data_IF_531187325994
#
_entry.id   IF_531187325994
#
_cell.length_a   1.000
_cell.length_b   1.000
_cell.length_c   1.000
_cell.angle_alpha   90.00
_cell.angle_beta   90.00
_cell.angle_gamma   90.00
#
_symmetry.space_group_name_H-M   'P 1'
#
loop_
_entity.id
_entity.type
_entity.pdbx_description
1 polymer ?
#
# COMPACT_ATOMS: atom_id res chain seq x y z
N UNK A 1 -17.83 20.84 11.59
CA UNK A 1 -16.53 20.68 11.00
C UNK A 1 -15.95 19.60 10.76
N UNK A 2 -17.02 18.23 10.25
CA UNK A 2 -16.48 16.82 10.34
C UNK A 2 -15.78 16.32 8.85
N UNK A 3 -15.95 17.05 8.04
CA UNK A 3 -14.91 16.36 7.20
C UNK A 3 -13.41 16.26 6.54
N UNK A 4 -12.83 17.31 7.34
CA UNK A 4 -11.13 17.31 7.19
C UNK A 4 -10.66 16.30 7.56
N UNK A 5 -11.32 15.56 9.04
CA UNK A 5 -10.89 14.84 9.40
C UNK A 5 -11.19 12.98 8.98
N UNK A 6 -12.32 12.69 8.07
CA UNK A 6 -12.75 11.76 7.17
C UNK A 6 -12.09 11.89 5.60
N UNK A 7 -11.78 12.74 5.88
CA UNK A 7 -11.00 13.01 3.98
C UNK A 7 -9.52 12.91 4.38
N UNK A 8 -8.57 13.29 5.94
CA UNK A 8 -7.80 13.07 6.03
C UNK A 8 -7.49 11.61 6.30
N UNK A 9 -8.20 10.66 6.92
CA UNK A 9 -8.39 9.24 6.89
C UNK A 9 -7.98 8.44 5.98
N UNK A 10 -8.88 8.87 4.76
CA UNK A 10 -9.41 8.78 3.67
C UNK A 10 -7.61 8.31 3.02
N UNK A 11 -7.08 10.06 3.13
CA UNK A 11 -6.24 10.34 1.92
C UNK A 11 -4.85 9.10 2.36
N UNK A 12 -4.57 8.93 4.16
CA UNK A 12 -3.93 7.73 4.63
C UNK A 12 -4.22 6.48 4.10
N UNK A 13 -5.60 5.75 3.55
CA UNK A 13 -5.48 4.86 3.64
C UNK A 13 -5.01 4.52 2.30
N UNK A 14 -5.78 5.57 1.12
CA UNK A 14 -5.15 5.30 -0.10
C UNK A 14 -3.41 5.38 -0.11
N UNK A 15 -2.77 6.38 0.62
CA UNK A 15 -1.46 6.41 0.57
C UNK A 15 -1.08 5.01 1.23
N UNK A 16 -1.47 4.80 1.96
CA UNK A 16 -1.03 2.93 2.86
C UNK A 16 -1.17 1.69 1.54
N UNK A 17 -1.80 2.12 0.93
CA UNK A 17 -2.15 0.84 -0.20
C UNK A 17 -0.94 1.24 -1.42
N UNK A 18 -0.62 2.17 -1.57
CA UNK A 18 0.40 2.47 -2.62
C UNK A 18 1.27 2.00 -1.81
N UNK A 19 1.97 2.48 -0.72
CA UNK A 19 3.15 2.32 -0.16
C UNK A 19 3.50 0.71 -0.18
N UNK A 20 1.83 0.13 0.42
CA UNK A 20 2.18 -1.38 0.82
C UNK A 20 2.66 -2.32 -1.12
N UNK A 21 1.54 -1.89 -2.09
CA UNK A 21 1.89 -2.23 -2.91
C UNK A 21 4.04 -2.41 -3.58
N UNK A 22 3.89 -1.01 -3.46
CA UNK A 22 5.50 -1.14 -3.54
C UNK A 22 6.10 -1.28 -3.18
N UNK A 23 5.86 -2.03 -1.86
CA UNK A 23 7.04 -3.13 -0.78
C UNK A 23 6.79 -4.35 -1.29
N UNK A 24 5.74 -4.77 -1.77
CA UNK A 24 4.92 -6.20 -2.38
C UNK A 24 5.60 -6.07 -3.69
N UNK A 25 5.97 -5.64 -4.91
CA UNK A 25 6.75 -5.50 -5.88
C UNK A 25 8.00 -5.95 -6.13
N UNK A 26 8.59 -4.97 -4.54
CA UNK A 26 10.14 -5.32 -4.40
C UNK A 26 10.64 -6.00 -3.82
N UNK A 27 10.02 -6.40 -3.16
CA UNK A 27 10.30 -7.56 -1.84
C UNK A 27 9.36 -9.00 -2.10
N UNK A 28 8.77 -8.86 -2.73
CA UNK A 28 7.79 -10.49 -2.94
C UNK A 28 8.02 -10.77 -4.43
N UNK A 29 8.98 -11.12 -5.68
CA UNK A 29 9.23 -11.71 -6.71
C UNK A 29 7.70 -12.51 -7.14
N UNK A 30 7.19 -13.31 -6.44
CA UNK A 30 6.13 -14.34 -6.38
C UNK A 30 4.97 -14.09 -6.38
N UNK A 31 4.53 -12.73 -6.84
CA UNK A 31 3.00 -12.14 -6.44
C UNK A 31 3.16 -11.43 -7.64
N UNK A 32 2.37 -12.19 -8.84
CA UNK A 32 2.15 -11.45 -10.00
C UNK A 32 1.54 -10.29 -10.14
N UNK A 33 2.13 -9.13 -11.18
CA UNK A 33 1.96 -7.67 -11.28
C UNK A 33 0.19 -7.76 -11.75
N UNK A 34 -0.60 -8.73 -12.28
CA UNK A 34 -1.58 -8.44 -12.27
C UNK A 34 -2.78 -9.19 -11.03
N UNK A 35 -2.05 -9.83 -10.04
CA UNK A 35 -2.66 -9.70 -8.81
C UNK A 35 -2.76 -8.35 -8.05
N UNK A 36 -1.44 -7.66 -7.99
CA UNK A 36 -0.98 -6.72 -7.50
C UNK A 36 -1.91 -5.62 -8.11
N UNK A 37 -2.27 -5.37 -9.60
CA UNK A 37 -3.01 -4.65 -10.04
C UNK A 37 -4.59 -5.14 -9.78
N UNK A 38 -4.98 -6.26 -9.63
CA UNK A 38 -6.20 -6.60 -9.15
C UNK A 38 -6.87 -6.35 -7.59
N UNK A 39 -5.29 -5.87 -6.74
CA UNK A 39 -5.51 -5.70 -5.67
C UNK A 39 -5.42 -3.99 -5.03
N UNK A 40 -5.12 -3.33 -6.03
CA UNK A 40 -5.37 -2.12 -5.93
C UNK A 40 -6.92 -1.50 -6.53
N UNK A 41 -7.13 -2.24 -7.59
CA UNK A 41 -8.68 -2.28 -7.99
C UNK A 41 -9.86 -2.20 -6.83
N UNK A 42 -9.76 -3.59 -6.16
CA UNK A 42 -10.57 -3.66 -5.41
C UNK A 42 -10.49 -2.36 -4.14
N UNK A 43 -8.59 -2.42 -3.73
CA UNK A 43 -8.82 -1.22 -2.93
C UNK A 43 -9.85 0.23 -3.22
N UNK A 44 -9.58 0.77 -4.34
CA UNK A 44 -10.07 1.99 -5.12
C UNK A 44 -11.61 1.62 -4.78
N UNK A 45 -12.17 0.67 -5.16
CA UNK A 45 -13.80 0.00 -5.14
C UNK A 45 -14.10 0.70 -3.67
N UNK A 46 -13.14 0.13 -2.91
CA UNK A 46 -13.73 0.32 -1.27
C UNK A 46 -13.62 1.33 -0.95
N UNK A 47 -12.39 2.27 -1.05
CA UNK A 47 -12.07 3.62 -1.03
C UNK A 47 -13.11 4.39 -1.39
N UNK A 48 -13.91 4.18 -2.81
CA UNK A 48 -14.96 4.94 -2.90
C UNK A 48 -16.27 4.61 -2.33
N UNK A 49 -16.47 3.47 -1.89
CA UNK A 49 -17.61 2.99 -1.39
C UNK A 49 -17.86 3.84 0.27
N UNK A 50 -16.53 4.25 0.93
CA UNK A 50 -16.48 4.87 2.06
C UNK A 50 -16.79 5.97 1.74
N UNK A 51 -16.46 7.14 1.01
CA UNK A 51 -17.26 8.20 0.90
C UNK A 51 -16.10 9.10 -0.09
N UNK A 52 -15.23 8.07 -0.45
CA UNK A 52 -14.22 9.36 -1.05
C UNK A 52 -13.76 8.38 -2.72
N UNK A 53 -13.34 9.99 -3.20
CA UNK A 53 -12.93 10.10 -4.79
C UNK A 53 -11.99 9.12 -5.68
N UNK A 54 -12.25 8.43 -6.25
CA UNK A 54 -11.20 7.58 -7.43
C UNK A 54 -9.96 8.70 -7.67
N UNK A 55 -9.90 9.48 -7.85
CA UNK A 55 -9.19 10.86 -8.42
C UNK A 55 -8.22 10.95 -7.26
N UNK A 56 -8.91 10.88 -6.10
CA UNK A 56 -7.67 11.07 -4.88
C UNK A 56 -7.28 10.28 -4.61
N UNK A 57 -8.07 8.81 -4.80
CA UNK A 57 -7.08 7.80 -4.58
C UNK A 57 -6.11 7.31 -5.14
N UNK A 58 -6.42 7.74 -6.53
CA UNK A 58 -5.21 7.39 -7.22
C UNK A 58 -4.25 8.02 -7.21
N UNK A 59 -4.61 9.22 -7.06
CA UNK A 59 -3.10 10.59 -6.69
C UNK A 59 -2.28 9.95 -5.28
N UNK A 60 -3.11 9.68 -4.15
CA UNK A 60 -2.29 9.53 -2.79
C UNK A 60 -1.68 7.93 -2.87
N UNK A 61 -2.44 7.13 -3.97
CA UNK A 61 -2.26 6.02 -3.89
C UNK A 61 -0.33 6.03 -4.70
N UNK A 62 -0.58 6.84 -6.17
CA UNK A 62 0.69 6.69 -6.92
C UNK A 62 1.93 7.69 -6.26
N UNK A 63 1.53 8.33 -5.31
CA UNK A 63 1.93 9.31 -5.00
C UNK A 63 3.31 8.62 -3.52
N UNK A 64 2.72 7.62 -2.63
CA UNK A 64 3.27 6.93 -1.76
C UNK A 64 3.46 5.61 -2.44
N UNK A 65 3.31 5.03 -3.80
CA UNK A 65 4.32 3.92 -4.41
C UNK A 65 5.60 4.20 -5.04
N UNK A 66 5.28 6.13 -6.12
CA UNK A 66 7.06 5.97 -6.13
C UNK A 66 7.78 6.23 -5.02
N UNK A 67 7.73 6.99 -3.49
CA UNK A 67 7.97 7.36 -2.41
C UNK A 67 8.74 6.13 -1.78
N UNK A 68 7.71 5.15 -1.94
CA UNK A 68 8.41 3.81 -1.07
C UNK A 68 9.80 3.26 -2.50
N UNK A 69 9.16 3.70 -3.57
CA UNK A 69 10.42 3.16 -4.58
C UNK A 69 11.68 3.55 -4.73
N UNK A 70 11.28 4.93 -5.08
CA UNK A 70 12.56 5.97 -5.23
C UNK A 70 13.31 5.93 -3.74
N UNK A 71 12.73 5.46 -2.69
CA UNK A 71 13.63 5.38 -1.19
C UNK A 71 14.47 4.04 -1.31
N UNK A 72 13.56 3.08 -2.04
CA UNK A 72 14.36 1.43 -2.21
C UNK A 72 15.67 1.58 -3.17
N UNK A 73 15.65 2.20 -4.30
CA UNK A 73 16.35 2.72 -5.27
C UNK A 73 17.22 2.98 -4.71
N UNK A 74 16.94 4.11 -3.78
CA UNK A 74 18.27 4.79 -3.02
C UNK A 74 18.99 4.71 -1.78
N UNK A 75 18.67 3.10 -1.65
CA UNK A 75 18.95 2.08 -0.59
C UNK A 75 20.04 1.47 -0.94
N UNK A 76 21.06 1.00 -0.08
CA UNK A 76 22.42 -0.07 -0.29
C UNK A 76 21.58 -1.31 -0.21
N UNK A 77 21.99 -2.36 -1.02
CA UNK A 77 21.60 -3.85 -1.01
C UNK A 77 21.20 -3.89 0.47
N UNK A 78 22.02 -3.95 1.64
CA UNK A 78 21.76 -4.26 3.27
C UNK A 78 20.52 -3.53 3.29
N UNK A 79 20.27 -1.80 3.11
CA UNK A 79 19.26 -1.49 3.73
C UNK A 79 17.99 -2.22 2.53
N UNK A 80 18.11 -2.03 1.69
CA UNK A 80 16.98 -3.10 0.61
C UNK A 80 16.84 -4.20 1.36
N UNK A 81 17.44 -4.86 2.16
CA UNK A 81 17.06 -6.44 2.65
C UNK A 81 16.51 -6.22 3.64
N UNK A 82 16.76 -5.04 4.53
CA UNK A 82 16.63 -4.77 6.09
C UNK A 82 15.08 -4.50 5.44
N UNK A 83 14.50 -3.51 4.59
CA UNK A 83 13.44 -2.86 4.11
C UNK A 83 12.02 -4.22 4.30
N UNK A 84 12.51 -5.42 3.47
CA UNK A 84 11.85 -6.69 2.81
C UNK A 84 11.68 -7.07 4.23
N UNK A 85 13.05 -7.86 4.72
CA UNK A 85 12.59 -8.37 6.15
C UNK A 85 11.56 -7.35 7.36
N UNK A 86 11.31 -6.47 7.64
CA UNK A 86 10.49 -5.44 8.25
C UNK A 86 8.94 -5.75 7.77
N UNK A 87 9.23 -5.64 6.18
CA UNK A 87 7.85 -5.75 5.14
C UNK A 87 7.02 -7.64 5.60
N UNK A 88 8.05 -8.44 5.69
CA UNK A 88 7.91 -9.96 5.95
C UNK A 88 7.44 -9.83 7.69
N UNK A 89 8.01 -9.13 8.29
CA UNK A 89 7.59 -9.84 9.67
C UNK A 89 6.74 -8.70 9.95
N UNK A 90 6.10 -7.83 9.46
CA UNK A 90 4.66 -7.66 9.37
C UNK A 90 3.67 -8.36 9.04
N UNK A 91 3.32 -8.68 8.30
CA UNK A 91 2.80 -9.82 6.95
C UNK A 91 2.93 -11.03 7.68
N UNK A 92 3.59 -11.15 8.52
CA UNK A 92 3.78 -12.36 9.52
C UNK A 92 3.11 -12.35 10.93
N UNK A 93 3.22 -10.81 11.17
CA UNK A 93 2.40 -10.60 12.76
C UNK A 93 0.76 -10.12 12.65
N UNK A 94 0.82 -9.99 11.26
CA UNK A 94 -1.01 -9.98 11.38
C UNK A 94 -1.54 -11.29 11.89
N UNK A 95 -2.53 -10.83 12.78
CA UNK A 95 -3.07 -12.37 13.27
C UNK A 95 -4.04 -13.11 11.88
N UNK A 96 -3.82 -14.44 11.81
CA UNK A 96 -4.33 -14.98 10.86
C UNK A 96 -5.80 -15.10 10.69
N UNK A 97 -5.96 -15.01 9.68
CA UNK A 97 -7.55 -14.87 9.47
C UNK A 97 -8.41 -16.00 10.42
N UNK A 98 -9.28 -15.06 10.78
CA UNK A 98 -10.24 -16.50 11.49
C UNK A 98 -10.64 -17.39 10.70
N UNK A 99 -9.95 -18.41 10.83
CA UNK A 99 -10.98 -19.73 10.22
C UNK A 99 -12.31 -19.75 11.24
N UNK A 100 -13.34 -19.39 9.92
CA UNK A 100 -14.43 -19.91 10.38
C UNK A 100 -14.84 -21.42 10.71
#
# INVERSE_FOLDING_TARGET
MSGDAATTMLTQLAGLGGAMHAAVELCDPNIPADQLAQAKDRQQQEFVKMGGDAAMFDREFASAHDKVRAQYDTATPAQQQQMCAELESMASSAPAPATE
#
